data_IF_921755064429
#
_entry.id   IF_921755064429
#
_cell.length_a   1.000
_cell.length_b   1.000
_cell.length_c   1.000
_cell.angle_alpha   90.00
_cell.angle_beta   90.00
_cell.angle_gamma   90.00
#
_symmetry.space_group_name_H-M   'P 1'
#
loop_
_entity.id
_entity.type
_entity.pdbx_description
1 polymer ?
#
# COMPACT_ATOMS: atom_id res chain seq x y z
N UNK A 1 -19.96 16.59 8.63
CA UNK A 1 -18.92 15.56 10.06
C UNK A 1 -17.97 15.13 9.34
N UNK A 2 -18.43 13.97 9.74
CA UNK A 2 -17.00 13.04 9.21
C UNK A 2 -16.87 13.03 8.17
N UNK A 3 -17.24 13.24 6.69
CA UNK A 3 -16.33 13.36 5.52
C UNK A 3 -15.64 14.48 5.10
N UNK A 4 -16.21 15.46 6.11
CA UNK A 4 -15.39 16.89 5.90
C UNK A 4 -13.95 16.86 6.64
N UNK A 5 -14.08 16.02 7.94
CA UNK A 5 -13.10 15.48 8.60
C UNK A 5 -12.21 14.59 7.65
N UNK A 6 -12.72 13.71 7.36
CA UNK A 6 -11.91 12.76 6.29
C UNK A 6 -11.77 13.33 5.30
N UNK A 7 -12.11 14.55 4.91
CA UNK A 7 -11.14 15.07 3.94
C UNK A 7 -10.40 15.86 3.98
N UNK A 8 -10.36 16.86 5.13
CA UNK A 8 -9.37 17.77 5.22
C UNK A 8 -7.90 16.49 5.72
N UNK A 9 -7.81 15.55 6.44
CA UNK A 9 -7.37 14.47 6.72
C UNK A 9 -6.47 13.54 5.43
N UNK A 10 -7.29 13.38 4.68
CA UNK A 10 -7.03 12.46 3.81
C UNK A 10 -6.59 13.13 2.64
N UNK A 11 -6.69 14.18 2.13
CA UNK A 11 -6.83 15.57 1.28
C UNK A 11 -7.81 14.85 -0.63
N UNK A 12 -8.99 14.23 -0.24
CA UNK A 12 -9.81 14.26 -1.21
C UNK A 12 -10.29 15.48 -1.12
N UNK A 13 -11.61 15.25 -1.88
CA UNK A 13 -12.91 16.69 -2.26
C UNK A 13 -14.49 15.63 -2.55
N UNK A 14 -15.02 16.88 -2.55
CA UNK A 14 -16.44 15.97 -2.49
C UNK A 14 -16.67 15.62 -4.25
N UNK A 15 -16.04 16.62 -5.17
CA UNK A 15 -15.88 16.33 -6.31
C UNK A 15 -15.42 14.53 -6.97
N UNK A 16 -14.40 14.25 -6.51
CA UNK A 16 -14.13 12.57 -6.19
C UNK A 16 -15.55 11.92 -6.63
N UNK A 17 -16.68 12.33 -6.01
CA UNK A 17 -17.80 12.00 -5.88
C UNK A 17 -18.86 12.18 -6.63
N UNK A 18 -18.83 13.33 -7.60
CA UNK A 18 -19.50 14.24 -8.47
C UNK A 18 -20.46 15.09 -7.69
N UNK A 19 -19.78 15.59 -6.68
CA UNK A 19 -20.27 17.02 -5.67
C UNK A 19 -19.43 17.89 -5.20
N UNK A 20 -20.27 19.33 -5.12
CA UNK A 20 -19.47 20.12 -4.92
C UNK A 20 -19.02 20.70 -3.29
N UNK A 21 -20.40 20.01 -2.18
CA UNK A 21 -20.23 20.38 -0.66
C UNK A 21 -20.43 19.08 0.17
N UNK A 22 -19.80 19.49 1.11
CA UNK A 22 -20.04 18.36 1.95
C UNK A 22 -21.34 17.98 2.90
N UNK A 23 -22.32 17.46 1.77
CA UNK A 23 -24.20 17.98 2.66
C UNK A 23 -24.69 16.50 2.11
N UNK A 24 -25.61 16.24 2.50
CA UNK A 24 -26.72 14.50 2.71
C UNK A 24 -26.40 14.52 1.08
N UNK A 25 -26.11 14.89 -0.34
CA UNK A 25 -26.13 14.18 -1.31
C UNK A 25 -24.77 14.02 -1.87
N UNK A 26 -23.71 14.20 -0.85
CA UNK A 26 -22.46 13.62 -0.93
C UNK A 26 -22.44 12.33 0.09
N UNK A 27 -22.95 12.36 0.92
CA UNK A 27 -23.02 11.02 1.68
C UNK A 27 -24.01 9.98 1.01
N UNK A 28 -25.14 10.10 0.19
CA UNK A 28 -25.89 9.56 -0.90
C UNK A 28 -24.82 8.65 -2.16
N UNK A 29 -23.91 9.73 -2.35
CA UNK A 29 -22.98 9.32 -3.61
C UNK A 29 -22.14 8.85 -3.02
N UNK A 30 -21.40 8.84 -2.26
CA UNK A 30 -20.22 7.83 -1.03
C UNK A 30 -20.89 6.80 -1.25
N UNK A 31 -22.61 6.60 -0.86
CA UNK A 31 -22.95 5.26 -0.65
C UNK A 31 -23.31 4.35 -1.71
N UNK A 32 -23.72 5.11 -2.72
CA UNK A 32 -24.60 4.49 -4.07
C UNK A 32 -22.45 4.16 -4.92
N UNK A 33 -21.46 4.67 -4.35
CA UNK A 33 -20.18 4.48 -5.24
C UNK A 33 -19.73 2.90 -4.53
N UNK A 34 -19.71 3.14 -2.82
CA UNK A 34 -19.65 1.90 -2.10
C UNK A 34 -20.20 0.99 -2.42
N UNK A 35 -21.44 0.85 -2.85
CA UNK A 35 -22.11 -0.46 -3.50
C UNK A 35 -21.77 -0.97 -4.50
N UNK A 36 -21.70 0.02 -5.63
CA UNK A 36 -21.13 -0.25 -6.92
C UNK A 36 -20.02 -1.32 -6.70
N UNK A 37 -19.03 -1.28 -5.54
CA UNK A 37 -17.94 -1.41 -5.66
C UNK A 37 -17.74 -2.98 -4.38
N UNK A 38 -19.12 -2.66 -4.03
CA UNK A 38 -19.26 -4.29 -3.12
C UNK A 38 -18.40 -3.98 -1.92
N UNK A 39 -18.26 -2.15 -1.67
CA UNK A 39 -17.67 -2.24 0.02
C UNK A 39 -18.95 -1.93 0.78
N UNK A 40 -18.70 -2.10 2.20
CA UNK A 40 -19.50 -1.73 3.25
C UNK A 40 -20.29 -0.06 2.49
N UNK A 41 -21.94 -0.11 2.59
CA UNK A 41 -22.01 1.18 1.98
C UNK A 41 -22.56 2.11 3.29
N UNK A 42 -21.58 2.50 4.20
CA UNK A 42 -22.35 3.41 4.98
C UNK A 42 -22.15 5.09 4.89
N UNK A 43 -21.88 5.21 3.62
CA UNK A 43 -22.23 6.83 3.32
C UNK A 43 -20.91 7.68 3.83
N UNK A 44 -19.67 7.03 4.33
CA UNK A 44 -18.25 7.82 4.69
C UNK A 44 -17.02 7.72 4.02
N UNK A 45 -16.72 7.86 3.55
CA UNK A 45 -15.40 8.24 2.90
C UNK A 45 -13.72 8.00 4.19
N UNK A 46 -13.78 6.96 4.82
CA UNK A 46 -13.05 6.24 5.22
C UNK A 46 -11.58 6.10 4.59
N UNK A 47 -10.67 5.41 5.44
CA UNK A 47 -9.63 4.92 5.11
C UNK A 47 -9.47 3.39 3.52
N UNK A 48 -10.41 2.77 3.94
CA UNK A 48 -10.51 1.93 2.71
C UNK A 48 -11.31 2.54 1.50
N UNK A 49 -12.30 3.59 1.77
CA UNK A 49 -12.98 4.16 0.98
C UNK A 49 -12.34 5.23 -0.60
N UNK A 50 -11.32 6.07 1.06
CA UNK A 50 -10.34 7.06 0.03
C UNK A 50 -9.69 6.30 -0.76
N UNK A 51 -8.44 4.87 -0.66
CA UNK A 51 -7.52 4.46 -1.04
C UNK A 51 -8.37 3.09 -2.56
N UNK A 52 -9.47 3.27 -2.23
CA UNK A 52 -10.17 2.92 -3.23
C UNK A 52 -10.46 3.93 -4.59
N UNK A 53 -11.20 4.63 -4.15
CA UNK A 53 -11.44 6.04 -5.15
C UNK A 53 -10.22 6.45 -5.61
N UNK A 54 -9.35 6.96 -4.56
CA UNK A 54 -7.57 7.56 -5.19
C UNK A 54 -6.91 6.48 -6.14
N UNK A 55 -7.05 5.00 -6.26
CA UNK A 55 -6.53 4.56 -7.33
C UNK A 55 -7.41 4.41 -8.10
N UNK A 56 -8.93 4.26 -8.03
CA UNK A 56 -9.04 4.46 -9.46
C UNK A 56 -9.30 5.69 -10.03
N UNK A 57 -8.93 6.74 -9.52
CA UNK A 57 -9.01 8.54 -9.92
C UNK A 57 -7.16 8.38 -10.63
N UNK A 58 -6.39 7.52 -10.29
CA UNK A 58 -5.19 7.80 -10.64
C UNK A 58 -5.40 6.56 -11.73
N UNK A 59 -6.13 5.34 -11.80
CA UNK A 59 -5.90 4.73 -13.29
C UNK A 59 -6.97 5.38 -14.04
N UNK A 60 -7.79 6.59 -14.16
CA UNK A 60 -8.00 7.05 -15.20
C UNK A 60 -8.04 8.44 -15.73
N UNK A 61 -6.67 8.76 -15.12
CA UNK A 61 -5.96 10.09 -15.32
C UNK A 61 -5.42 9.91 -16.16
N UNK A 62 -5.97 10.34 -17.52
CA UNK A 62 -5.12 10.56 -18.95
C UNK A 62 -3.58 11.02 -19.53
N UNK A 63 -3.30 11.30 -18.27
CA UNK A 63 -1.73 11.84 -18.38
C UNK A 63 -1.08 11.03 -17.35
N UNK A 64 -1.53 9.47 -17.74
CA UNK A 64 -0.53 8.70 -16.75
C UNK A 64 0.89 8.47 -18.66
N UNK A 65 1.83 8.74 -17.99
CA UNK A 65 2.75 8.74 -18.63
C UNK A 65 3.45 7.45 -18.15
N UNK A 66 2.95 6.06 -18.92
CA UNK A 66 3.68 5.38 -18.90
C UNK A 66 5.35 5.87 -17.73
N UNK A 67 5.61 5.01 -16.84
CA UNK A 67 6.36 5.10 -16.15
C UNK A 67 8.07 4.54 -17.24
N UNK A 68 8.63 5.83 -17.78
CA UNK A 68 9.61 5.36 -18.48
C UNK A 68 11.10 5.22 -17.76
N UNK A 69 11.19 4.77 -17.50
CA UNK A 69 12.34 3.96 -16.68
C UNK A 69 13.67 4.49 -17.09
N UNK A 70 14.16 5.73 -15.84
CA UNK A 70 14.97 6.79 -16.23
C UNK A 70 16.31 5.49 -15.75
N UNK A 71 17.04 5.37 -16.91
CA UNK A 71 18.27 4.78 -16.69
C UNK A 71 19.22 4.83 -15.43
N UNK A 72 18.35 4.75 -14.03
CA UNK A 72 19.07 4.87 -12.96
C UNK A 72 19.77 3.26 -12.65
N UNK A 73 20.69 3.34 -11.99
CA UNK A 73 21.44 2.31 -11.49
C UNK A 73 20.35 1.30 -10.92
N UNK A 74 21.17 -0.34 -11.22
CA UNK A 74 20.17 -1.58 -11.21
C UNK A 74 19.07 -1.20 -9.73
N UNK A 75 17.87 -1.18 -9.66
CA UNK A 75 17.31 -1.35 -8.46
C UNK A 75 17.32 -2.78 -8.13
N UNK A 76 17.38 -3.13 -6.87
CA UNK A 76 17.93 -4.50 -6.32
C UNK A 76 16.46 -4.90 -5.08
N UNK A 77 15.89 -5.87 -5.21
CA UNK A 77 15.54 -6.87 -3.93
C UNK A 77 16.51 -7.89 -2.67
N UNK A 78 16.60 -7.97 -1.89
CA UNK A 78 17.33 -8.72 -1.47
C UNK A 78 16.66 -10.19 -0.91
N UNK A 79 17.80 -11.29 -1.41
CA UNK A 79 17.26 -12.60 -0.93
C UNK A 79 18.69 -13.59 -0.86
N UNK A 80 17.99 -13.57 0.54
CA UNK A 80 19.58 -14.15 0.88
C UNK A 80 20.61 -13.87 1.37
N UNK A 81 20.44 -12.64 1.46
CA UNK A 81 22.04 -11.31 1.74
C UNK A 81 22.24 -11.30 0.05
N UNK A 82 21.56 -11.87 -1.22
CA UNK A 82 22.28 -11.31 -2.04
C UNK A 82 20.92 -10.45 -2.68
N UNK A 83 21.69 -9.26 -3.50
CA UNK A 83 21.17 -8.31 -4.46
C UNK A 83 20.64 -8.91 -5.30
N UNK A 84 19.54 -9.06 -6.02
CA UNK A 84 18.95 -9.23 -7.02
C UNK A 84 18.08 -8.15 -7.76
N UNK A 85 18.59 -7.80 -9.30
CA UNK A 85 18.39 -6.75 -10.03
C UNK A 85 16.94 -7.12 -10.64
N UNK A 86 15.79 -6.30 -10.28
CA UNK A 86 14.67 -5.97 -10.95
C UNK A 86 14.39 -4.84 -11.44
N UNK A 87 13.35 -5.07 -12.65
CA UNK A 87 13.15 -3.59 -13.84
C UNK A 87 12.07 -2.88 -12.98
N UNK A 88 12.37 -2.33 -11.62
CA UNK A 88 10.60 -1.73 -11.38
C UNK A 88 12.10 -0.19 -10.27
N UNK A 89 12.07 0.84 -10.90
CA UNK A 89 12.28 1.81 -10.32
C UNK A 89 12.44 2.86 -9.12
N UNK A 90 11.43 2.34 -8.40
CA UNK A 90 11.26 2.67 -6.71
C UNK A 90 11.19 1.24 -6.27
N UNK A 91 12.37 1.20 -5.58
CA UNK A 91 12.71 0.11 -4.06
C UNK A 91 13.24 0.75 -3.44
N UNK A 92 12.98 0.67 -2.32
CA UNK A 92 13.67 0.60 -1.12
C UNK A 92 13.94 -0.34 0.12
N UNK A 93 15.46 -0.27 0.31
CA UNK A 93 15.22 -1.59 1.36
C UNK A 93 15.54 -1.08 2.45
N UNK A 94 15.28 -2.09 3.45
CA UNK A 94 15.02 -1.62 4.90
C UNK A 94 16.21 -0.92 5.98
N UNK A 95 17.41 -1.06 4.80
CA UNK A 95 18.54 -0.83 5.04
C UNK A 95 19.36 0.55 4.82
N UNK A 96 18.22 0.84 3.99
CA UNK A 96 18.75 2.62 3.43
C UNK A 96 17.95 3.68 3.79
N UNK A 97 18.13 4.87 3.50
CA UNK A 97 17.78 5.94 4.02
C UNK A 97 16.16 6.30 3.69
N UNK A 98 15.31 6.11 4.31
CA UNK A 98 14.05 6.19 4.67
C UNK A 98 13.46 4.76 4.34
N UNK A 99 13.95 4.03 4.65
CA UNK A 99 13.49 2.35 4.94
C UNK A 99 13.00 1.99 5.55
N UNK A 100 11.61 0.99 5.19
CA UNK A 100 11.02 0.58 6.55
C UNK A 100 11.44 -1.02 7.36
N UNK A 101 11.57 -1.14 8.22
CA UNK A 101 12.26 -2.18 8.70
C UNK A 101 11.23 -2.82 9.68
N UNK A 102 11.13 -4.54 9.45
CA UNK A 102 10.52 -4.94 10.82
C UNK A 102 11.44 -5.75 11.54
N UNK A 103 10.86 -5.20 13.07
CA UNK A 103 11.66 -5.51 13.90
C UNK A 103 11.56 -7.11 15.07
N UNK A 104 10.38 -7.58 14.64
CA UNK A 104 9.98 -8.65 15.06
C UNK A 104 9.05 -9.22 14.11
N UNK A 105 8.45 -10.59 14.69
CA UNK A 105 7.11 -10.97 14.06
C UNK A 105 7.72 -11.99 12.83
N UNK A 106 8.84 -12.93 12.48
CA UNK A 106 9.76 -13.26 11.57
C UNK A 106 10.25 -14.65 12.08
N UNK A 107 10.31 -15.71 10.78
CA UNK A 107 11.81 -16.83 11.28
C UNK A 107 12.92 -16.25 10.41
N UNK A 108 13.79 -16.28 11.23
CA UNK A 108 15.28 -15.92 10.31
C UNK A 108 15.32 -17.52 9.83
N UNK A 109 16.36 -17.61 8.64
CA UNK A 109 16.49 -18.50 8.03
C UNK A 109 18.38 -18.58 7.73
N UNK A 110 18.78 -19.06 7.91
CA UNK A 110 20.43 -19.09 7.38
C UNK A 110 20.65 -19.61 7.02
N UNK A 111 20.10 -20.78 6.09
CA UNK A 111 19.62 -21.82 4.85
C UNK A 111 18.97 -20.93 3.82
N UNK A 112 19.43 -20.83 2.92
CA UNK A 112 18.92 -20.83 1.28
C UNK A 112 17.88 -21.57 1.27
N UNK A 113 16.12 -20.61 1.30
CA UNK A 113 15.14 -21.46 1.28
C UNK A 113 15.21 -21.68 -0.62
N UNK A 114 13.92 -22.12 -1.07
CA UNK A 114 13.50 -22.18 -2.48
C UNK A 114 12.13 -21.25 -2.15
N UNK A 115 11.93 -20.03 -2.83
CA UNK A 115 10.66 -19.51 -2.93
C UNK A 115 9.65 -20.32 -3.82
N UNK A 116 8.76 -20.02 -3.70
CA UNK A 116 7.62 -20.99 -4.31
C UNK A 116 6.10 -20.38 -4.70
N UNK A 117 5.98 -19.79 -3.45
CA UNK A 117 4.80 -19.09 -3.55
C UNK A 117 4.83 -17.47 -3.12
N UNK A 118 3.73 -16.51 -4.10
CA UNK A 118 3.98 -15.27 -3.59
C UNK A 118 2.39 -14.93 -2.96
N UNK A 119 2.66 -14.06 -1.94
CA UNK A 119 0.98 -14.29 -1.11
C UNK A 119 0.83 -12.37 -1.08
N UNK A 120 -0.15 -12.61 -2.10
CA UNK A 120 -0.90 -10.56 -2.05
C UNK A 120 -1.79 -10.59 -0.90
N UNK A 121 -1.46 -9.48 -0.07
CA UNK A 121 -2.54 -8.91 1.37
C UNK A 121 -3.01 -7.93 0.44
N UNK A 122 -4.12 -7.78 1.04
CA UNK A 122 -4.49 -5.67 0.85
C UNK A 122 -4.55 -5.74 2.59
N UNK A 123 -3.85 -4.35 2.57
CA UNK A 123 -3.49 -3.80 3.94
C UNK A 123 -4.50 -2.42 4.11
N UNK A 124 -5.16 -2.18 5.16
CA UNK A 124 -6.11 -0.72 5.11
C UNK A 124 -5.28 0.05 5.69
N UNK A 125 -4.01 0.36 5.36
CA UNK A 125 -3.22 1.38 6.10
C UNK A 125 -2.97 2.27 4.86
N UNK A 126 -2.62 3.74 5.23
CA UNK A 126 -2.97 5.01 4.46
C UNK A 126 -1.98 4.90 3.57
N UNK A 127 -0.55 4.13 4.02
CA UNK A 127 1.09 3.82 3.32
C UNK A 127 1.40 3.11 3.75
N UNK A 128 2.96 2.42 3.14
CA UNK A 128 3.87 1.42 3.83
C UNK A 128 4.48 2.05 4.93
N UNK A 129 4.29 3.50 5.31
CA UNK A 129 5.41 3.44 6.39
C UNK A 129 4.02 3.37 7.92
N UNK A 130 2.85 3.90 7.82
CA UNK A 130 1.82 3.25 8.44
C UNK A 130 1.78 1.86 8.60
N UNK A 131 1.56 1.32 7.76
CA UNK A 131 1.65 -0.60 7.62
C UNK A 131 2.69 -1.10 8.59
N UNK A 132 3.79 -0.78 8.51
CA UNK A 132 5.28 -1.29 8.81
C UNK A 132 5.29 -0.80 10.16
N UNK A 133 4.66 0.29 11.01
CA UNK A 133 4.60 0.45 12.53
C UNK A 133 3.27 -0.49 13.05
N UNK A 134 2.51 -0.93 12.04
CA UNK A 134 1.01 -2.14 12.75
C UNK A 134 1.30 -3.10 13.12
N UNK A 135 1.80 -3.45 11.70
CA UNK A 135 3.05 -4.92 11.70
C UNK A 135 4.26 -4.91 12.92
N UNK A 136 4.99 -4.01 13.50
CA UNK A 136 5.91 -4.50 14.44
C UNK A 136 5.13 -4.19 15.88
N UNK A 137 3.83 -3.55 15.85
CA UNK A 137 2.73 -3.37 17.01
C UNK A 137 2.89 -4.63 17.38
N UNK A 138 1.89 -5.27 16.51
CA UNK A 138 1.04 -6.44 16.21
C UNK A 138 2.37 -8.08 16.16
N UNK A 139 3.50 -7.81 16.35
CA UNK A 139 4.75 -8.90 15.96
C UNK A 139 4.12 -9.59 14.80
N UNK A 140 4.21 -9.24 13.40
CA UNK A 140 3.59 -9.63 12.11
C UNK A 140 4.26 -9.19 11.11
N UNK A 141 4.64 -9.57 10.49
CA UNK A 141 5.58 -9.31 9.22
C UNK A 141 5.33 -9.03 7.78
N UNK A 142 5.59 -8.75 6.94
CA UNK A 142 5.62 -8.78 5.43
C UNK A 142 7.11 -8.53 4.52
N UNK A 143 7.26 -9.43 4.12
CA UNK A 143 8.11 -8.96 2.80
C UNK A 143 8.55 -7.78 2.51
N UNK A 144 7.48 -7.42 1.38
CA UNK A 144 7.31 -6.08 0.87
C UNK A 144 5.76 -5.59 1.56
N UNK A 145 6.19 -4.26 1.09
CA UNK A 145 4.99 -3.02 1.10
C UNK A 145 4.93 -2.57 -0.05
N UNK A 146 4.08 -1.82 -1.05
CA UNK A 146 3.48 -1.22 -2.25
C UNK A 146 2.82 0.23 -1.91
N UNK A 147 3.76 1.01 -2.14
CA UNK A 147 3.19 2.46 -1.36
C UNK A 147 2.04 3.16 -2.95
N UNK A 148 1.45 3.73 -2.60
CA UNK A 148 0.54 4.25 -3.22
C UNK A 148 0.67 5.03 -4.16
N UNK A 149 2.43 5.21 -4.16
CA UNK A 149 2.69 5.96 -5.45
C UNK A 149 3.82 4.84 -6.31
N UNK A 150 3.51 3.85 -6.14
CA UNK A 150 4.18 2.86 -6.56
C UNK A 150 5.32 2.30 -6.02
N UNK A 151 6.10 2.63 -5.16
CA UNK A 151 7.29 2.84 -4.22
C UNK A 151 7.29 0.92 -3.61
N UNK A 152 8.05 -0.07 -3.85
CA UNK A 152 8.22 -0.88 -2.79
C UNK A 152 9.35 -1.05 -1.86
N UNK A 153 8.60 -0.83 -0.69
CA UNK A 153 9.87 -0.82 0.33
C UNK A 153 9.62 -2.53 0.97
N UNK A 154 10.65 -3.31 0.95
CA UNK A 154 11.34 -4.40 0.83
C UNK A 154 11.23 -3.99 2.57
N UNK A 155 10.95 -4.52 3.56
CA UNK A 155 10.99 -4.63 4.72
C UNK A 155 11.78 -5.90 5.59
N UNK A 156 12.12 -6.84 4.46
CA UNK A 156 12.70 -8.02 5.11
C UNK A 156 13.23 -8.91 4.07
N UNK A 157 14.48 -9.45 4.27
CA UNK A 157 15.23 -10.55 3.59
C UNK A 157 14.45 -11.63 3.20
N UNK A 158 13.74 -11.80 1.82
CA UNK A 158 13.31 -13.09 1.34
C UNK A 158 13.34 -14.24 1.52
N UNK A 159 14.38 -14.34 2.05
CA UNK A 159 14.80 -15.74 2.79
C UNK A 159 14.23 -16.32 3.98
N UNK A 160 13.73 -14.69 4.58
CA UNK A 160 13.05 -15.23 6.10
C UNK A 160 11.76 -16.00 5.72
N UNK A 161 10.96 -16.22 6.77
CA UNK A 161 9.68 -16.34 6.59
C UNK A 161 8.58 -15.69 7.58
N UNK A 162 7.91 -14.48 6.78
CA UNK A 162 7.21 -13.90 7.61
C UNK A 162 6.02 -14.45 7.96
N UNK A 163 5.69 -13.63 8.87
CA UNK A 163 4.55 -13.73 9.84
C UNK A 163 3.27 -13.00 9.51
N UNK A 164 2.69 -13.30 8.28
CA UNK A 164 1.45 -12.46 7.69
C UNK A 164 0.27 -13.26 7.33
N UNK A 165 0.06 -14.58 7.40
CA UNK A 165 -0.50 -15.45 7.44
C UNK A 165 -1.13 -16.71 8.70
N UNK A 166 -2.15 -16.35 9.48
CA UNK A 166 -2.67 -17.50 10.28
C UNK A 166 -2.32 -18.92 9.52
N UNK A 167 -1.74 -19.65 10.27
CA UNK A 167 -1.60 -21.49 10.52
C UNK A 167 -2.68 -21.76 11.03
#
# INVERSE_FOLDING_TARGET
FYNEASAAKLGWTPEWFGCKEHDEDLVKAIRNWQKERKLTADGMCGPSTHRRIYNERLANIDDYEPYVAQEKDENFIVHHGNFLPIEWPKVVLWSEDGGLKIENGYTPYYKKRKINMFVNHWDVCLDSATCAKVLNKRNISVHFCIDNDGTIYQLLDTNHAAWHASS
#
